data_IF_624895212188
#
_entry.id   IF_624895212188
#
_cell.length_a   1.000
_cell.length_b   1.000
_cell.length_c   1.000
_cell.angle_alpha   90.00
_cell.angle_beta   90.00
_cell.angle_gamma   90.00
#
_symmetry.space_group_name_H-M   'P 1'
#
loop_
_entity.id
_entity.type
_entity.pdbx_description
1 polymer ?
#
# COMPACT_ATOMS: atom_id res chain seq x y z
N UNK A 1 13.41 5.69 8.80
CA UNK A 1 13.21 7.04 9.77
C UNK A 1 12.06 7.80 9.54
N UNK A 2 10.88 7.59 9.72
CA UNK A 2 9.68 8.18 9.33
C UNK A 2 9.55 10.01 9.04
N UNK A 3 9.75 10.64 8.41
CA UNK A 3 9.76 12.07 8.32
C UNK A 3 8.71 12.65 9.12
N UNK A 4 8.70 13.90 9.84
CA UNK A 4 7.72 14.36 10.35
C UNK A 4 6.45 15.10 9.57
N UNK A 5 6.98 15.20 8.64
CA UNK A 5 6.26 15.97 7.33
C UNK A 5 5.07 14.74 6.85
N UNK A 6 5.71 13.51 6.39
CA UNK A 6 5.09 12.25 6.06
C UNK A 6 3.90 12.27 7.16
N UNK A 7 4.22 11.95 7.99
CA UNK A 7 3.15 11.75 9.17
C UNK A 7 2.41 12.75 9.77
N UNK A 8 2.68 13.91 9.06
CA UNK A 8 1.61 15.40 9.16
C UNK A 8 0.71 14.83 8.34
N UNK A 9 0.97 14.71 6.87
CA UNK A 9 -0.28 14.82 6.38
C UNK A 9 -0.64 13.21 6.14
N UNK A 10 -0.32 12.24 6.46
CA UNK A 10 -1.01 10.51 6.85
C UNK A 10 -2.11 11.67 7.99
N UNK A 11 -1.41 11.95 8.91
CA UNK A 11 -2.91 12.34 9.95
C UNK A 11 -4.00 13.47 9.49
N UNK A 12 -3.84 14.33 8.80
CA UNK A 12 -4.24 15.06 7.78
C UNK A 12 -5.23 14.50 7.23
N UNK A 13 -4.69 13.48 6.46
CA UNK A 13 -6.06 12.34 5.41
C UNK A 13 -6.92 11.72 6.31
N UNK A 14 -6.05 11.39 7.16
CA UNK A 14 -7.55 10.59 8.14
C UNK A 14 -8.26 11.40 9.16
N UNK A 15 -7.79 12.58 9.20
CA UNK A 15 -8.59 13.58 10.20
C UNK A 15 -9.27 14.35 8.61
N UNK A 16 -9.49 14.38 7.72
CA UNK A 16 -10.29 14.94 7.03
C UNK A 16 -11.08 13.90 6.28
N UNK A 17 -11.02 12.63 6.14
CA UNK A 17 -11.54 11.10 5.67
C UNK A 17 -12.47 11.05 7.13
N UNK A 18 -12.32 11.17 8.38
CA UNK A 18 -13.20 11.42 9.39
C UNK A 18 -14.39 12.13 9.56
N UNK A 19 -13.81 13.15 9.14
CA UNK A 19 -14.73 14.59 9.52
C UNK A 19 -16.02 14.45 7.98
N UNK A 20 -15.39 13.88 6.33
CA UNK A 20 -16.00 13.91 5.43
C UNK A 20 -17.13 12.33 5.78
N UNK A 21 -17.00 11.33 6.49
CA UNK A 21 -17.56 10.63 7.02
C UNK A 21 -18.54 10.65 8.26
N UNK A 22 -18.73 11.53 9.06
CA UNK A 22 -19.15 12.49 10.00
C UNK A 22 -20.40 13.37 9.44
N UNK A 23 -19.90 14.33 8.34
CA UNK A 23 -20.74 14.92 7.78
C UNK A 23 -22.05 14.15 6.94
N UNK A 24 -21.03 13.27 5.88
CA UNK A 24 -22.16 12.33 5.16
C UNK A 24 -22.83 11.75 6.34
N UNK A 25 -22.30 11.26 7.15
CA UNK A 25 -23.54 10.51 8.06
C UNK A 25 -24.68 11.53 8.82
N UNK A 26 -23.98 12.57 8.84
CA UNK A 26 -25.51 13.56 9.67
C UNK A 26 -26.26 14.20 8.86
N UNK A 27 -25.45 14.27 7.30
CA UNK A 27 -26.66 14.62 6.35
C UNK A 27 -27.87 13.60 5.90
N UNK A 28 -26.99 12.46 5.86
CA UNK A 28 -27.95 11.14 5.81
C UNK A 28 -28.95 10.87 6.87
N UNK A 29 -28.61 11.11 8.22
CA UNK A 29 -29.06 10.70 9.13
C UNK A 29 -30.57 11.95 9.47
N UNK A 30 -30.19 13.22 9.16
CA UNK A 30 -31.05 14.23 8.90
C UNK A 30 -32.44 13.87 7.49
N UNK A 31 -32.06 13.46 6.60
CA UNK A 31 -33.00 13.57 5.17
C UNK A 31 -33.45 12.46 5.63
N UNK A 32 -32.78 11.23 6.52
CA UNK A 32 -34.34 10.23 6.59
C UNK A 32 -34.89 9.66 7.95
N UNK A 33 -34.87 10.98 8.62
CA UNK A 33 -35.57 10.89 10.03
C UNK A 33 -35.23 9.94 11.12
N UNK A 34 -33.59 9.48 11.31
CA UNK A 34 -33.17 8.10 11.72
C UNK A 34 -33.00 7.99 13.42
N UNK A 35 -34.08 7.16 14.12
CA UNK A 35 -34.65 7.50 15.18
C UNK A 35 -32.61 7.82 16.16
N UNK A 36 -33.10 8.63 17.39
CA UNK A 36 -31.71 8.84 17.67
C UNK A 36 -30.63 7.59 18.33
N UNK A 37 -31.14 6.05 18.44
CA UNK A 37 -30.47 5.29 18.65
C UNK A 37 -29.54 4.48 17.32
N UNK A 38 -30.04 4.80 16.21
CA UNK A 38 -29.06 4.69 15.25
C UNK A 38 -27.59 5.05 15.02
N UNK A 39 -27.53 6.01 16.17
CA UNK A 39 -25.78 6.82 15.80
C UNK A 39 -24.94 5.77 16.17
N UNK A 40 -25.27 4.87 17.49
CA UNK A 40 -24.58 4.33 17.79
C UNK A 40 -23.85 2.79 16.91
N UNK A 41 -25.20 2.05 16.58
CA UNK A 41 -24.39 1.47 15.27
C UNK A 41 -23.79 1.72 14.42
N UNK A 42 -24.26 3.11 13.77
CA UNK A 42 -23.42 3.71 12.93
C UNK A 42 -22.13 3.83 13.38
N UNK A 43 -21.97 4.72 14.51
CA UNK A 43 -20.08 4.54 14.62
C UNK A 43 -19.53 3.19 15.07
N UNK A 44 -20.24 2.37 15.44
CA UNK A 44 -19.49 0.78 15.22
C UNK A 44 -19.34 0.11 14.17
N UNK A 45 -20.28 0.66 13.30
CA UNK A 45 -20.10 0.08 11.61
C UNK A 45 -18.90 0.84 11.15
N UNK A 46 -19.08 2.47 11.08
CA UNK A 46 -17.61 2.88 10.81
C UNK A 46 -16.56 2.11 11.06
N UNK A 47 -16.43 2.52 12.10
CA UNK A 47 -14.97 1.88 12.94
C UNK A 47 -14.76 0.63 12.62
N UNK A 48 -15.93 -0.27 12.66
CA UNK A 48 -15.27 -1.60 11.96
C UNK A 48 -15.13 -1.94 11.02
N UNK A 49 -15.47 -0.92 9.70
CA UNK A 49 -15.35 -1.16 8.20
C UNK A 49 -13.90 -0.28 8.38
N UNK A 50 -13.48 0.44 9.02
CA UNK A 50 -12.09 1.23 8.81
C UNK A 50 -10.89 0.32 9.30
N UNK A 51 -11.38 -0.58 10.38
CA UNK A 51 -10.16 -1.98 10.83
C UNK A 51 -10.12 -3.03 10.10
N UNK A 52 -11.14 -2.96 9.41
CA UNK A 52 -11.00 -4.06 8.71
C UNK A 52 -10.28 -3.88 7.22
N UNK A 53 -10.65 -2.30 6.99
CA UNK A 53 -9.97 -2.07 5.73
C UNK A 53 -8.41 -1.90 6.17
N UNK A 54 -7.74 -1.27 6.81
CA UNK A 54 -6.54 -1.08 7.33
C UNK A 54 -5.85 -2.87 7.80
N UNK A 55 -6.33 -3.92 7.97
CA UNK A 55 -6.10 -5.06 7.95
C UNK A 55 -5.99 -5.63 6.85
N UNK A 56 -7.28 -5.74 5.37
CA UNK A 56 -7.44 -5.96 4.17
C UNK A 56 -5.82 -5.12 3.63
N UNK A 57 -5.60 -4.02 3.91
CA UNK A 57 -3.91 -3.08 3.22
C UNK A 57 -2.90 -3.75 3.82
N UNK A 58 -3.18 -3.72 5.29
CA UNK A 58 -1.99 -4.50 5.42
C UNK A 58 -1.81 -6.30 4.70
N UNK A 59 -2.61 -6.96 4.80
CA UNK A 59 -2.51 -8.42 4.10
C UNK A 59 -1.67 -7.85 2.21
N UNK A 60 -2.94 -6.94 1.73
CA UNK A 60 -2.41 -7.04 0.65
C UNK A 60 -0.75 -6.42 -0.03
N UNK A 61 0.07 -5.61 1.45
CA UNK A 61 1.52 -5.26 1.36
C UNK A 61 2.12 -6.45 1.63
N UNK A 62 1.54 -7.25 2.54
CA UNK A 62 2.15 -8.39 2.99
C UNK A 62 2.84 -8.99 1.66
N UNK A 63 1.49 -9.39 1.26
CA UNK A 63 1.47 -10.32 -0.55
C UNK A 63 2.42 -9.44 -1.32
N UNK A 64 2.52 -8.69 -1.57
CA UNK A 64 3.04 -7.66 -2.04
C UNK A 64 4.85 -7.93 -1.89
N UNK A 65 5.11 -7.60 -0.87
CA UNK A 65 6.39 -8.02 -0.32
C UNK A 65 7.12 -9.41 -0.60
N UNK A 66 6.22 -10.19 -0.06
CA UNK A 66 6.58 -11.90 -0.71
C UNK A 66 6.57 -12.20 -1.86
N UNK A 67 5.92 -11.47 -2.80
CA UNK A 67 5.67 -11.73 -4.30
C UNK A 67 7.17 -11.51 -4.54
N UNK A 68 7.63 -10.43 -4.20
CA UNK A 68 8.73 -9.03 -4.82
C UNK A 68 10.04 -10.24 -3.98
N UNK A 69 9.88 -11.05 -3.26
CA UNK A 69 11.30 -11.72 -2.31
C UNK A 69 11.37 -12.68 -3.10
N UNK A 70 10.30 -13.62 -3.73
CA UNK A 70 10.46 -14.65 -4.22
C UNK A 70 10.50 -14.61 -6.03
N UNK A 71 10.23 -13.57 -6.28
CA UNK A 71 10.91 -13.13 -7.56
C UNK A 71 12.24 -12.43 -7.36
N UNK A 72 12.88 -11.48 -6.63
CA UNK A 72 14.18 -11.69 -6.55
C UNK A 72 15.14 -12.80 -5.82
N UNK A 73 14.88 -13.60 -5.40
CA UNK A 73 15.32 -14.80 -5.20
C UNK A 73 15.67 -15.78 -6.44
N UNK A 74 14.17 -15.98 -7.09
CA UNK A 74 14.94 -16.22 -8.59
C UNK A 74 15.45 -16.12 -9.47
N UNK A 75 15.40 -14.47 -9.51
CA UNK A 75 16.31 -13.56 -10.56
C UNK A 75 17.93 -13.98 -9.72
N UNK A 76 18.04 -13.85 -8.76
CA UNK A 76 19.45 -14.01 -7.87
C UNK A 76 20.19 -15.35 -8.06
N UNK A 77 19.30 -16.36 -8.45
CA UNK A 77 19.70 -17.78 -8.67
C UNK A 77 20.17 -18.02 -10.23
N UNK A 78 19.58 -17.27 -11.44
CA UNK A 78 19.37 -16.88 -12.73
C UNK A 78 20.43 -16.34 -12.76
N UNK A 79 20.99 -15.21 -11.92
CA UNK A 79 22.01 -14.20 -12.25
C UNK A 79 22.97 -14.01 -11.21
N UNK A 80 23.80 -15.42 -10.74
CA UNK A 80 24.58 -15.40 -9.51
C UNK A 80 25.74 -14.31 -9.68
N UNK A 81 26.28 -14.29 -10.53
CA UNK A 81 27.49 -13.08 -10.76
C UNK A 81 26.83 -11.49 -10.89
N UNK A 82 25.73 -11.34 -11.13
CA UNK A 82 25.12 -9.95 -10.97
C UNK A 82 24.34 -9.48 -9.83
N UNK A 83 24.53 -8.07 -9.61
CA UNK A 83 23.63 -7.63 -8.56
C UNK A 83 22.11 -7.66 -9.15
N UNK A 84 21.48 -8.03 -8.40
CA UNK A 84 19.75 -8.03 -9.04
C UNK A 84 19.04 -7.14 -8.00
N UNK A 85 18.45 -5.85 -8.96
CA UNK A 85 17.87 -4.72 -8.23
C UNK A 85 16.37 -4.57 -8.94
N UNK A 86 15.39 -4.43 -8.04
CA UNK A 86 13.67 -3.93 -8.90
C UNK A 86 13.55 -2.98 -8.77
N UNK A 87 13.34 -2.15 -9.81
CA UNK A 87 12.70 -0.89 -9.99
C UNK A 87 11.25 -0.46 -9.71
N UNK A 88 11.52 1.29 -9.80
CA UNK A 88 9.84 0.93 -8.69
C UNK A 88 8.95 0.92 -10.31
N UNK A 89 9.24 1.07 -11.28
CA UNK A 89 8.83 0.58 -12.99
C UNK A 89 8.65 -0.62 -13.17
N UNK A 90 8.76 -1.55 -12.36
CA UNK A 90 8.44 -3.09 -12.28
C UNK A 90 9.81 -3.39 -13.53
N UNK A 91 10.44 -2.95 -14.06
CA UNK A 91 11.93 -3.32 -14.50
C UNK A 91 12.87 -4.27 -13.77
N UNK A 92 13.51 -5.44 -13.95
CA UNK A 92 14.74 -6.13 -13.35
C UNK A 92 15.70 -5.21 -14.09
N UNK A 93 17.22 -4.87 -13.49
CA UNK A 93 17.68 -4.19 -13.44
C UNK A 93 18.99 -4.93 -12.72
N UNK A 94 19.92 -5.41 -13.71
CA UNK A 94 20.98 -6.30 -13.46
C UNK A 94 22.71 -5.54 -13.33
N UNK A 95 23.29 -5.46 -12.32
CA UNK A 95 24.34 -4.77 -12.70
C UNK A 95 25.71 -6.05 -12.54
N UNK A 96 26.46 -6.30 -13.40
CA UNK A 96 27.44 -7.02 -13.44
C UNK A 96 28.82 -6.56 -12.32
N UNK A 97 28.73 -7.70 -10.97
CA UNK A 97 29.48 -7.23 -10.18
C UNK A 97 30.95 -6.82 -10.40
N UNK A 98 31.41 -7.27 -11.35
CA UNK A 98 32.52 -7.20 -11.80
C UNK A 98 33.21 -6.27 -12.72
N UNK A 99 32.61 -5.55 -13.62
CA UNK A 99 32.41 -4.34 -14.25
C UNK A 99 31.78 -3.12 -13.87
N UNK A 100 30.61 -3.40 -13.16
CA UNK A 100 29.88 -2.32 -12.33
C UNK A 100 29.01 -1.68 -13.62
N UNK A 101 28.72 -2.51 -15.03
CA UNK A 101 28.23 -2.23 -16.03
C UNK A 101 26.48 -2.93 -16.15
N UNK A 102 25.40 -1.80 -16.35
CA UNK A 102 24.67 -2.40 -16.74
C UNK A 102 24.00 -3.41 -17.78
N UNK A 103 23.82 -4.70 -17.19
CA UNK A 103 22.84 -5.62 -17.96
C UNK A 103 21.20 -5.37 -18.83
N UNK A 104 21.55 -4.51 -19.58
CA UNK A 104 20.06 -4.77 -20.42
C UNK A 104 19.90 -5.60 -20.76
N UNK A 105 19.00 -6.72 -19.75
CA UNK A 105 18.27 -7.46 -20.57
C UNK A 105 17.38 -7.11 -21.57
N UNK A 106 17.98 -7.60 -22.84
CA UNK A 106 17.18 -7.12 -24.22
C UNK A 106 15.70 -8.40 -23.66
N UNK A 107 14.89 -7.97 -24.33
CA UNK A 107 13.93 -9.19 -24.08
C UNK A 107 13.95 -10.46 -25.41
N UNK A 108 14.71 -10.32 -25.78
CA UNK A 108 15.63 -11.18 -27.35
C UNK A 108 17.02 -11.82 -26.93
N UNK A 109 16.97 -12.36 -26.27
CA UNK A 109 18.54 -13.11 -26.41
C UNK A 109 17.51 -14.81 -25.76
N UNK A 110 18.38 -15.84 -26.68
CA UNK A 110 17.38 -16.91 -26.68
C UNK A 110 17.40 -17.63 -25.08
#
# INVERSE_FOLDING_TARGET
MFNPVESGAILATIAFAALFVWNLATLVAQHLHWPKWTALPMTFGVIGAVIAASLVISLRAELRTRRERREQAAMEQRYPQCHVKRLSSGTWFLTDKATGRELRLNRDAP
#
